data_IF_785961865338
#
_entry.id   IF_785961865338
#
_cell.length_a   1.000
_cell.length_b   1.000
_cell.length_c   1.000
_cell.angle_alpha   90.00
_cell.angle_beta   90.00
_cell.angle_gamma   90.00
#
_symmetry.space_group_name_H-M   'P 1'
#
loop_
_entity.id
_entity.type
_entity.pdbx_description
1 polymer ?
#
# COMPACT_ATOMS: atom_id res chain seq x y z
N UNK A 1 -20.90 14.36 -78.54
CA UNK A 1 -19.76 14.95 -78.43
C UNK A 1 -19.96 15.78 -76.41
N UNK A 2 -19.78 14.87 -75.69
CA UNK A 2 -20.11 15.70 -74.20
C UNK A 2 -19.12 15.99 -73.51
N UNK A 3 -18.43 16.85 -72.66
CA UNK A 3 -16.82 16.81 -72.41
C UNK A 3 -17.18 16.35 -71.12
N UNK A 4 -15.38 16.23 -70.09
CA UNK A 4 -15.73 15.37 -69.26
C UNK A 4 -15.86 16.42 -68.03
N UNK A 5 -16.52 16.06 -66.77
CA UNK A 5 -16.81 16.56 -65.16
C UNK A 5 -15.69 16.30 -64.44
N UNK A 6 -15.07 17.57 -64.42
CA UNK A 6 -13.72 17.24 -63.71
C UNK A 6 -14.11 17.66 -62.17
N UNK A 7 -13.90 16.24 -61.36
CA UNK A 7 -14.16 16.47 -59.59
C UNK A 7 -13.44 17.13 -59.13
N UNK A 8 -13.20 18.31 -58.34
CA UNK A 8 -12.53 18.72 -57.39
C UNK A 8 -12.53 18.05 -56.40
N UNK A 9 -11.44 17.44 -55.61
CA UNK A 9 -11.19 16.60 -54.61
C UNK A 9 -11.16 17.99 -53.72
N UNK A 10 -11.58 18.41 -52.65
CA UNK A 10 -11.45 19.08 -51.26
C UNK A 10 -10.85 18.43 -50.28
N UNK A 11 -9.46 18.82 -50.37
CA UNK A 11 -8.90 18.03 -49.15
C UNK A 11 -8.74 19.25 -47.80
N UNK A 12 -9.66 18.65 -46.90
CA UNK A 12 -9.93 19.67 -45.47
C UNK A 12 -8.48 18.99 -44.69
N UNK A 13 -7.86 20.03 -44.72
CA UNK A 13 -6.69 20.45 -43.79
C UNK A 13 -7.22 19.99 -42.28
N UNK A 14 -7.39 19.28 -41.14
CA UNK A 14 -7.25 18.83 -39.89
C UNK A 14 -6.29 19.80 -39.33
N UNK A 15 -6.36 21.38 -39.30
CA UNK A 15 -5.90 22.30 -38.43
C UNK A 15 -5.67 21.38 -36.75
N UNK A 16 -4.98 20.80 -36.07
CA UNK A 16 -4.37 20.49 -35.04
C UNK A 16 -4.23 21.61 -34.17
N UNK A 17 -5.40 22.32 -33.34
CA UNK A 17 -4.98 23.16 -32.77
C UNK A 17 -4.25 22.86 -31.57
N UNK A 18 -3.15 23.12 -31.82
CA UNK A 18 -1.98 23.19 -30.17
C UNK A 18 -2.91 24.34 -29.15
N UNK A 19 -3.53 24.00 -28.26
CA UNK A 19 -3.50 24.60 -27.20
C UNK A 19 -2.59 24.88 -26.49
N UNK A 20 -2.19 26.18 -25.89
CA UNK A 20 -0.80 25.86 -25.14
C UNK A 20 -0.94 26.05 -23.57
N UNK A 21 -0.73 24.68 -23.29
CA UNK A 21 -0.56 24.01 -21.94
C UNK A 21 -0.32 24.81 -21.19
N UNK A 22 -1.42 25.61 -20.49
CA UNK A 22 -1.27 26.72 -19.27
C UNK A 22 -1.09 25.54 -18.28
N UNK A 23 0.02 25.87 -17.71
CA UNK A 23 0.29 24.84 -16.41
C UNK A 23 -0.69 24.55 -15.15
N UNK A 24 -1.46 23.35 -15.49
CA UNK A 24 -2.56 22.54 -15.23
C UNK A 24 -2.37 22.45 -13.53
N UNK A 25 -2.42 23.37 -12.60
CA UNK A 25 -2.67 23.00 -11.06
C UNK A 25 -3.34 22.04 -10.71
N UNK A 26 -4.32 21.64 -11.03
CA UNK A 26 -5.47 20.56 -10.98
C UNK A 26 -5.72 19.47 -12.17
N UNK A 27 -5.36 18.38 -12.02
CA UNK A 27 -5.71 17.43 -12.83
C UNK A 27 -6.86 16.46 -12.69
N UNK A 28 -7.92 16.61 -13.31
CA UNK A 28 -9.13 15.59 -13.50
C UNK A 28 -9.13 14.60 -14.77
N UNK A 29 -9.17 13.13 -14.00
CA UNK A 29 -9.36 11.92 -14.81
C UNK A 29 -10.56 11.20 -14.38
N UNK A 30 -11.55 10.63 -15.38
CA UNK A 30 -12.62 9.86 -14.93
C UNK A 30 -12.97 8.42 -16.10
N UNK A 31 -13.20 7.31 -16.00
CA UNK A 31 -13.45 6.28 -16.71
C UNK A 31 -13.27 4.97 -15.99
N UNK A 32 -14.27 4.13 -16.70
CA UNK A 32 -14.85 3.27 -16.55
C UNK A 32 -13.40 1.86 -16.15
N UNK A 33 -13.41 1.12 -15.18
CA UNK A 33 -12.80 0.15 -14.59
C UNK A 33 -13.35 -0.91 -14.29
N UNK A 34 -13.14 -2.51 -15.27
CA UNK A 34 -13.97 -3.73 -14.83
C UNK A 34 -13.30 -4.21 -13.54
N UNK A 35 -13.95 -4.75 -12.70
CA UNK A 35 -13.44 -5.68 -11.49
C UNK A 35 -12.17 -6.53 -12.30
N UNK A 36 -11.44 -6.89 -11.57
CA UNK A 36 -9.71 -7.28 -12.05
C UNK A 36 -9.12 -6.31 -12.64
N UNK A 37 -9.40 -5.11 -13.18
CA UNK A 37 -8.58 -4.17 -13.66
C UNK A 37 -7.31 -3.71 -12.60
N UNK A 38 -6.28 -3.08 -13.14
CA UNK A 38 -5.35 -2.81 -11.90
C UNK A 38 -5.60 -1.21 -12.36
N UNK A 39 -5.75 -0.15 -10.93
CA UNK A 39 -5.68 1.03 -11.13
C UNK A 39 -4.44 1.78 -10.02
N UNK A 40 -3.25 2.43 -10.93
CA UNK A 40 -2.06 2.52 -10.69
C UNK A 40 -1.27 4.00 -10.47
N UNK A 41 -1.53 4.56 -9.25
CA UNK A 41 -1.34 6.21 -8.93
C UNK A 41 -0.07 6.41 -7.72
N UNK A 42 1.17 7.27 -8.58
CA UNK A 42 2.43 7.27 -8.14
C UNK A 42 2.85 8.66 -8.06
N UNK A 43 2.95 9.15 -6.74
CA UNK A 43 3.48 10.63 -6.62
C UNK A 43 5.05 10.64 -5.75
N UNK A 44 5.80 11.31 -6.68
CA UNK A 44 7.22 11.85 -5.39
C UNK A 44 6.98 12.60 -4.25
N UNK A 45 6.02 13.26 -4.16
CA UNK A 45 5.63 13.73 -2.87
C UNK A 45 4.13 14.77 -3.03
N UNK A 46 3.72 14.15 -1.92
CA UNK A 46 2.34 14.35 -1.76
C UNK A 46 1.16 12.83 -1.20
N UNK A 47 0.34 13.19 -1.02
CA UNK A 47 -0.82 12.24 -0.32
C UNK A 47 -1.26 11.39 -1.31
N UNK A 48 -1.80 10.39 -1.26
CA UNK A 48 -2.74 9.65 -1.92
C UNK A 48 -3.59 9.05 -1.00
N UNK A 49 -5.13 9.41 -1.65
CA UNK A 49 -6.16 8.83 -0.78
C UNK A 49 -7.10 8.27 -1.66
N UNK A 50 -7.53 7.28 -1.16
CA UNK A 50 -8.55 6.34 -2.28
C UNK A 50 -9.50 6.00 -1.59
N UNK A 51 -10.76 6.28 -1.76
CA UNK A 51 -11.96 6.20 -1.60
C UNK A 51 -12.79 5.08 -2.55
N UNK A 52 -14.19 4.18 -1.93
CA UNK A 52 -14.55 3.40 -2.44
C UNK A 52 -15.79 4.12 -4.21
N UNK A 53 -15.86 4.08 -4.76
CA UNK A 53 -17.31 4.46 -5.51
C UNK A 53 -18.12 3.91 -5.69
N UNK A 54 -19.13 4.84 -5.68
CA UNK A 54 -20.61 4.21 -5.59
C UNK A 54 -21.00 3.50 -7.07
N UNK A 55 -20.07 3.76 -7.97
CA UNK A 55 -20.48 2.81 -9.47
C UNK A 55 -19.37 2.57 -10.04
N UNK A 56 -19.58 2.16 -11.33
CA UNK A 56 -18.04 1.73 -11.94
C UNK A 56 -17.43 2.25 -12.44
N UNK A 57 -17.17 4.17 -12.00
CA UNK A 57 -16.63 5.25 -12.63
C UNK A 57 -15.72 5.21 -11.93
N UNK A 58 -14.48 5.11 -12.47
CA UNK A 58 -13.31 5.73 -11.32
C UNK A 58 -13.00 6.96 -11.81
N UNK A 59 -12.49 7.97 -10.38
CA UNK A 59 -12.36 9.32 -10.76
C UNK A 59 -11.04 9.59 -10.25
N UNK A 60 -10.14 10.49 -10.53
CA UNK A 60 -8.84 10.53 -10.35
C UNK A 60 -8.26 12.17 -10.29
N UNK A 61 -8.60 12.74 -8.89
CA UNK A 61 -8.41 14.08 -8.98
C UNK A 61 -6.90 14.57 -8.56
N UNK A 62 -5.85 15.26 -9.09
CA UNK A 62 -5.04 15.63 -8.40
C UNK A 62 -4.78 17.24 -8.55
N UNK A 63 -3.97 17.62 -7.25
CA UNK A 63 -3.87 18.75 -6.80
C UNK A 63 -2.41 19.15 -6.59
N UNK A 64 -1.76 20.28 -7.30
CA UNK A 64 -0.66 20.48 -6.97
C UNK A 64 -0.56 21.57 -5.89
N UNK A 65 0.37 21.09 -4.91
CA UNK A 65 0.14 22.35 -3.89
C UNK A 65 2.15 23.23 -3.56
N UNK A 66 1.98 24.40 -3.39
CA UNK A 66 3.43 24.72 -3.59
C UNK A 66 3.96 24.72 -5.14
N UNK A 67 3.23 25.38 -5.76
CA UNK A 67 3.77 25.54 -6.94
C UNK A 67 4.05 26.79 -7.44
N UNK A 68 5.48 27.13 -6.47
CA UNK A 68 6.24 28.61 -6.76
C UNK A 68 8.03 28.11 -7.01
N UNK A 69 8.04 28.74 -8.07
CA UNK A 69 9.30 29.06 -8.80
C UNK A 69 10.43 27.73 -9.07
N UNK A 70 9.40 27.63 -10.24
CA UNK A 70 10.10 26.65 -11.38
C UNK A 70 9.80 25.03 -11.17
N UNK A 71 9.58 24.46 -9.85
CA UNK A 71 9.78 22.97 -9.58
C UNK A 71 8.05 22.92 -10.15
N UNK A 72 7.61 22.39 -11.19
CA UNK A 72 5.60 22.34 -11.77
C UNK A 72 5.94 20.67 -11.73
N UNK A 73 4.73 20.31 -11.03
CA UNK A 73 4.12 18.61 -11.29
C UNK A 73 3.21 18.68 -12.46
N UNK A 74 3.63 17.83 -13.41
CA UNK A 74 3.13 17.19 -14.63
C UNK A 74 2.32 15.71 -14.45
N UNK A 75 1.22 15.65 -14.66
CA UNK A 75 0.37 14.56 -14.23
C UNK A 75 0.02 13.99 -15.74
N UNK A 76 0.43 12.83 -15.69
CA UNK A 76 0.96 12.04 -16.81
C UNK A 76 -0.29 10.64 -16.76
N UNK A 77 -0.87 9.89 -17.48
CA UNK A 77 -1.95 9.14 -17.43
C UNK A 77 -1.43 8.51 -18.53
N UNK A 78 -1.70 6.85 -18.28
CA UNK A 78 -1.48 5.85 -19.21
C UNK A 78 -2.19 4.89 -19.27
N UNK A 79 -3.05 4.30 -20.41
CA UNK A 79 -3.84 2.85 -19.92
C UNK A 79 -3.38 2.12 -21.02
N UNK A 80 -3.74 1.06 -20.65
CA UNK A 80 -2.57 -0.12 -20.97
C UNK A 80 -4.36 -1.17 -20.86
N UNK A 81 -4.90 -1.22 -22.05
CA UNK A 81 -6.17 -2.01 -21.92
C UNK A 81 -6.92 -2.21 -21.04
N UNK A 82 -7.55 -2.39 -19.64
CA UNK A 82 -8.14 -2.65 -18.88
C UNK A 82 -7.26 -1.38 -17.73
N UNK A 83 -6.28 -1.44 -17.58
CA UNK A 83 -5.95 -0.83 -16.80
C UNK A 83 -5.62 0.84 -16.85
N UNK A 84 -5.41 1.51 -15.62
CA UNK A 84 -4.90 2.84 -15.79
C UNK A 84 -3.70 2.74 -14.62
N UNK A 85 -2.26 4.03 -15.57
CA UNK A 85 -1.69 4.36 -14.65
C UNK A 85 -1.53 5.93 -14.52
N UNK A 86 -1.13 6.47 -13.36
CA UNK A 86 -1.77 7.87 -13.18
C UNK A 86 -0.75 8.34 -12.50
N UNK A 87 0.52 9.24 -13.03
CA UNK A 87 1.86 9.76 -11.85
C UNK A 87 2.08 11.13 -11.73
N UNK A 88 2.38 11.61 -10.96
CA UNK A 88 2.61 13.22 -10.65
C UNK A 88 4.05 13.13 -10.98
N UNK A 89 4.34 13.82 -11.40
CA UNK A 89 5.71 13.91 -12.23
C UNK A 89 6.44 15.54 -11.98
N UNK A 90 7.70 15.45 -11.30
CA UNK A 90 8.65 16.53 -11.75
C UNK A 90 8.98 16.25 -13.25
N UNK A 91 9.95 17.55 -13.77
CA UNK A 91 10.56 18.01 -14.69
C UNK A 91 11.44 16.68 -14.97
N UNK A 92 12.19 16.22 -14.05
CA UNK A 92 13.56 15.15 -14.73
C UNK A 92 12.73 13.63 -13.91
N UNK A 93 11.65 13.68 -13.72
CA UNK A 93 10.91 12.38 -13.12
C UNK A 93 10.27 11.64 -14.43
N UNK A 94 10.44 10.26 -14.28
CA UNK A 94 9.61 9.61 -15.61
C UNK A 94 8.56 8.30 -14.64
N UNK A 95 7.49 7.90 -15.50
CA UNK A 95 6.62 7.16 -14.96
C UNK A 95 6.95 5.49 -15.29
N UNK A 96 6.55 5.07 -14.28
CA UNK A 96 7.30 3.35 -14.88
C UNK A 96 5.75 2.58 -14.16
N UNK A 97 5.87 1.03 -14.26
CA UNK A 97 4.98 0.13 -14.20
C UNK A 97 5.31 -0.12 -11.94
N UNK A 98 6.23 0.30 -11.56
CA UNK A 98 7.14 0.10 -10.56
C UNK A 98 6.96 1.46 -9.47
N UNK A 99 6.30 2.21 -10.08
CA UNK A 99 6.66 3.86 -9.61
C UNK A 99 7.13 4.89 -10.20
N UNK A 100 7.38 6.19 -9.77
CA UNK A 100 8.45 7.04 -10.12
C UNK A 100 9.59 6.83 -10.29
N UNK A 101 10.74 7.34 -11.08
CA UNK A 101 11.93 7.36 -10.79
C UNK A 101 12.24 9.04 -11.21
N UNK A 102 13.15 9.26 -10.29
CA UNK A 102 13.81 10.73 -10.86
C UNK A 102 15.27 10.83 -10.83
N UNK A 103 15.43 11.32 -12.57
CA UNK A 103 17.24 10.62 -13.05
C UNK A 103 18.13 11.95 -12.38
N UNK A 104 17.16 12.77 -11.39
CA UNK A 104 18.15 14.37 -11.26
C UNK A 104 19.20 13.89 -10.81
N UNK A 105 20.54 14.98 -11.42
CA UNK A 105 21.54 15.20 -10.76
C UNK A 105 21.77 16.48 -9.95
N UNK A 106 20.85 17.15 -9.61
CA UNK A 106 21.05 18.66 -9.15
C UNK A 106 20.21 18.64 -7.70
N UNK A 107 20.61 18.50 -6.48
CA UNK A 107 20.43 19.08 -5.25
C UNK A 107 20.41 20.53 -5.07
N UNK A 108 19.34 21.20 -5.37
CA UNK A 108 19.36 22.58 -5.29
C UNK A 108 18.90 22.83 -3.92
N UNK A 109 19.50 23.16 -2.96
CA UNK A 109 19.25 23.28 -1.54
C UNK A 109 17.66 24.63 -2.13
N UNK A 110 17.11 24.54 -0.99
CA UNK A 110 16.37 25.90 -0.67
C UNK A 110 14.71 25.79 -1.53
N UNK A 111 14.43 24.96 -2.61
CA UNK A 111 13.29 25.01 -3.13
C UNK A 111 12.37 24.33 -2.28
N UNK A 112 11.03 24.86 -2.19
CA UNK A 112 10.19 24.36 -1.07
C UNK A 112 9.45 23.55 -2.54
N UNK A 113 9.16 22.04 -2.21
CA UNK A 113 9.02 21.08 -3.03
C UNK A 113 7.30 21.03 -3.13
N UNK A 114 7.43 21.01 -4.76
CA UNK A 114 5.57 21.05 -4.94
C UNK A 114 5.29 20.05 -4.60
N UNK A 115 3.98 19.31 -4.31
CA UNK A 115 3.52 18.34 -3.75
C UNK A 115 2.29 18.21 -4.74
N UNK A 116 2.42 16.90 -5.00
CA UNK A 116 1.04 16.05 -6.12
C UNK A 116 0.37 15.41 -5.57
N UNK A 117 -0.81 15.76 -4.89
CA UNK A 117 -1.81 15.13 -4.24
C UNK A 117 -2.71 14.36 -5.09
N UNK A 118 -3.05 13.46 -4.53
CA UNK A 118 -4.12 12.46 -5.15
C UNK A 118 -5.26 12.27 -4.61
N UNK A 119 -6.73 12.66 -4.88
CA UNK A 119 -7.60 12.02 -4.26
C UNK A 119 -8.20 11.36 -5.38
N UNK A 120 -8.63 9.77 -4.75
CA UNK A 120 -9.32 8.89 -6.49
C UNK A 120 -10.22 8.20 -5.56
N UNK A 121 -11.31 7.93 -6.43
CA UNK A 121 -12.41 7.33 -6.31
C UNK A 121 -12.27 6.01 -7.04
N UNK A 122 -12.66 4.61 -6.74
CA UNK A 122 -12.50 3.17 -7.45
C UNK A 122 -13.40 2.37 -7.32
N UNK A 123 -14.29 2.29 -7.94
CA UNK A 123 -14.86 0.92 -8.14
C UNK A 123 -14.66 -0.49 -7.41
N UNK A 124 -15.88 -1.48 -7.06
CA UNK A 124 -15.60 -2.32 -6.34
C UNK A 124 -14.89 -3.56 -7.06
N UNK A 125 -14.09 -3.92 -6.62
CA UNK A 125 -13.42 -5.32 -7.70
C UNK A 125 -12.28 -4.32 -8.16
N UNK A 126 -11.58 -3.62 -7.67
CA UNK A 126 -9.74 -3.19 -9.32
C UNK A 126 -9.52 -2.99 -7.95
N UNK A 127 -8.10 -3.49 -8.85
CA UNK A 127 -6.59 -3.74 -7.78
C UNK A 127 -6.47 -2.47 -7.52
N UNK A 128 -5.65 -2.23 -6.88
CA UNK A 128 -4.93 -0.94 -6.35
C UNK A 128 -3.79 -0.77 -6.10
N UNK A 129 -2.88 -0.29 -6.66
CA UNK A 129 -1.12 0.17 -6.51
C UNK A 129 -1.02 1.38 -6.47
N UNK A 130 -0.43 2.41 -5.11
CA UNK A 130 0.00 3.44 -4.87
C UNK A 130 1.04 3.27 -4.28
N UNK A 131 1.29 4.63 -4.21
CA UNK A 131 3.00 4.39 -3.72
C UNK A 131 3.02 6.26 -3.73
N UNK A 132 3.68 6.89 -2.76
CA UNK A 132 4.51 8.24 -2.38
C UNK A 132 5.78 7.98 -2.16
N UNK A 133 6.65 9.01 -2.08
CA UNK A 133 7.69 8.83 -2.15
C UNK A 133 7.69 9.47 -0.84
N UNK A 134 7.32 10.65 -0.66
CA UNK A 134 7.43 11.59 0.63
C UNK A 134 5.77 12.41 1.16
N UNK A 135 4.95 11.49 1.46
CA UNK A 135 3.70 11.59 1.96
C UNK A 135 2.71 10.51 1.91
N UNK A 136 1.86 10.46 2.85
CA UNK A 136 0.54 9.69 3.60
C UNK A 136 -0.04 8.43 1.97
N UNK A 137 -0.25 7.53 3.02
CA UNK A 137 -1.25 6.60 1.27
C UNK A 137 -2.12 6.00 2.31
N UNK A 138 -3.69 6.72 2.43
CA UNK A 138 -4.62 5.91 2.51
C UNK A 138 -5.39 5.30 1.76
N UNK A 139 -6.00 4.22 1.61
CA UNK A 139 -6.73 3.51 0.84
C UNK A 139 -7.95 2.99 1.73
N UNK A 140 -9.11 3.36 1.63
CA UNK A 140 -10.27 3.38 2.31
C UNK A 140 -10.82 1.99 1.14
N UNK A 141 -11.39 0.92 2.06
CA UNK A 141 -11.89 -0.45 1.59
C UNK A 141 -12.85 -0.37 0.45
N UNK A 142 -13.39 -1.66 -0.03
CA UNK A 142 -14.11 -1.91 -1.25
C UNK A 142 -13.59 -2.33 -2.56
N UNK A 143 -11.34 -2.00 -2.43
CA UNK A 143 -10.98 -2.82 -3.38
C UNK A 143 -10.51 -4.49 -3.53
N UNK A 144 -10.15 -4.86 -4.53
CA UNK A 144 -9.82 -6.28 -4.44
C UNK A 144 -8.17 -6.17 -3.68
N UNK A 145 -7.30 -6.39 -4.50
CA UNK A 145 -6.36 -6.23 -3.74
C UNK A 145 -5.24 -5.01 -3.71
N UNK A 146 -4.61 -4.55 -2.59
CA UNK A 146 -3.90 -3.33 -2.80
C UNK A 146 -2.69 -3.26 -2.26
N UNK A 147 -1.77 -2.63 -2.92
CA UNK A 147 -0.83 -2.57 -2.90
C UNK A 147 -0.15 -1.21 -2.71
N UNK A 148 0.35 -1.01 -1.16
CA UNK A 148 -0.19 0.61 -0.74
C UNK A 148 1.27 0.74 -0.36
N UNK A 149 2.35 1.98 -0.48
CA UNK A 149 3.71 2.24 -0.31
C UNK A 149 4.06 3.39 -0.29
N UNK A 150 5.23 4.44 1.13
CA UNK A 150 5.26 5.23 0.88
C UNK A 150 6.83 4.96 1.28
N UNK A 151 7.21 6.21 1.11
CA UNK A 151 9.23 6.08 1.43
C UNK A 151 9.30 6.74 2.85
N UNK A 152 8.56 7.85 2.97
CA UNK A 152 8.69 9.01 3.97
C UNK A 152 6.63 9.11 4.40
N UNK A 153 6.26 8.22 5.19
CA UNK A 153 4.86 9.25 5.61
C UNK A 153 4.12 7.33 5.78
N UNK A 154 2.85 7.68 6.80
CA UNK A 154 2.06 6.50 6.95
C UNK A 154 1.45 5.99 5.85
N UNK A 155 0.91 4.61 6.16
CA UNK A 155 0.06 3.71 4.95
C UNK A 155 -0.91 3.30 5.93
N UNK A 156 -1.97 3.64 5.44
CA UNK A 156 -3.36 3.17 6.25
C UNK A 156 -4.11 2.01 5.03
N UNK A 157 -4.71 1.52 5.28
CA UNK A 157 -5.39 0.08 4.33
C UNK A 157 -6.48 0.20 5.48
N UNK A 158 -7.91 0.84 5.00
CA UNK A 158 -9.07 0.59 5.84
C UNK A 158 -9.68 -1.04 5.35
N UNK A 159 -11.09 -1.45 5.68
CA UNK A 159 -11.80 -2.71 5.38
C UNK A 159 -12.07 -3.17 4.35
N UNK A 160 -12.17 -4.40 4.10
CA UNK A 160 -12.77 -5.03 2.80
C UNK A 160 -11.87 -5.18 1.44
N UNK A 161 -9.95 -5.05 1.82
CA UNK A 161 -9.34 -5.79 0.91
C UNK A 161 -9.39 -6.82 0.92
N UNK A 162 -8.68 -7.39 -0.14
CA UNK A 162 -8.46 -9.10 -0.28
C UNK A 162 -7.16 -9.55 -0.07
N UNK A 163 -6.50 -8.89 -0.78
CA UNK A 163 -5.14 -9.36 -0.02
C UNK A 163 -4.18 -7.61 -0.16
N UNK A 164 -3.78 -7.89 0.78
CA UNK A 164 -2.84 -6.55 1.40
C UNK A 164 -1.37 -6.62 1.59
N UNK A 165 -0.89 -5.64 0.82
CA UNK A 165 0.45 -5.18 0.89
C UNK A 165 0.81 -4.15 0.98
N UNK A 166 1.04 -3.51 2.52
CA UNK A 166 1.48 -2.53 3.04
C UNK A 166 2.57 -2.03 3.45
N UNK A 167 3.76 -1.02 3.00
CA UNK A 167 4.53 -1.09 3.34
C UNK A 167 5.10 0.69 3.23
N UNK A 168 5.68 0.64 4.27
CA UNK A 168 6.73 2.33 4.94
C UNK A 168 8.21 2.31 4.60
N UNK A 169 9.06 2.75 4.03
CA UNK A 169 10.10 3.35 5.00
C UNK A 169 10.40 4.06 6.16
N UNK A 170 9.79 4.88 6.62
CA UNK A 170 9.69 5.39 7.88
C UNK A 170 8.35 6.51 7.68
N UNK A 171 7.51 5.31 8.83
CA UNK A 171 6.10 5.84 9.18
C UNK A 171 5.67 4.66 9.86
N UNK A 172 4.15 4.73 10.10
CA UNK A 172 3.22 3.56 10.52
C UNK A 172 2.80 2.68 9.46
N UNK A 173 2.58 1.80 9.96
CA UNK A 173 1.95 1.25 8.79
C UNK A 173 0.37 0.17 9.59
N UNK A 174 -0.64 1.06 8.83
CA UNK A 174 -2.17 0.11 9.79
C UNK A 174 -2.45 -0.45 8.73
N UNK A 175 -3.74 -1.33 9.13
CA UNK A 175 -4.37 -2.40 8.15
C UNK A 175 -5.78 -2.58 8.93
N UNK A 176 -6.62 -2.03 8.74
CA UNK A 176 -7.82 -2.68 8.90
C UNK A 176 -8.45 -3.43 8.16
N UNK A 177 -9.39 -4.64 8.86
CA UNK A 177 -10.37 -5.20 8.57
C UNK A 177 -9.72 -6.24 6.74
N UNK A 178 -8.71 -6.04 6.78
CA UNK A 178 -8.56 -7.41 5.15
C UNK A 178 -9.64 -8.83 5.69
N UNK A 179 -9.92 -8.92 4.91
CA UNK A 179 -10.66 -10.78 4.56
C UNK A 179 -9.61 -11.54 4.18
N UNK A 180 -8.15 -11.16 3.68
CA UNK A 180 -7.32 -12.03 3.51
C UNK A 180 -6.02 -12.15 3.97
N UNK A 181 -5.20 -12.39 2.74
CA UNK A 181 -3.68 -12.39 3.56
C UNK A 181 -3.25 -11.14 3.52
N UNK A 182 -2.56 -10.70 5.29
CA UNK A 182 -1.64 -9.30 4.74
C UNK A 182 -0.55 -9.30 4.97
N UNK A 183 0.30 -8.72 4.00
CA UNK A 183 2.07 -8.62 4.43
C UNK A 183 2.01 -7.00 4.84
N UNK A 184 2.53 -6.48 5.42
CA UNK A 184 3.13 -4.91 6.58
C UNK A 184 4.53 -5.46 6.51
N UNK A 185 5.31 -3.85 6.06
CA UNK A 185 6.30 -3.89 6.60
C UNK A 185 6.58 -1.77 6.98
N UNK A 186 7.67 -2.44 7.58
CA UNK A 186 8.28 -0.72 7.85
C UNK A 186 9.60 -0.45 8.15
N UNK A 187 10.12 -0.36 7.72
CA UNK A 187 11.77 0.43 8.10
C UNK A 187 11.92 0.84 9.74
N UNK A 188 11.20 2.38 9.79
CA UNK A 188 11.41 2.40 10.75
C UNK A 188 9.84 3.43 11.45
N UNK A 189 9.35 2.64 12.18
CA UNK A 189 7.65 2.72 12.50
C UNK A 189 6.86 1.33 12.79
N UNK A 190 5.85 2.14 13.48
CA UNK A 190 4.98 0.94 14.01
C UNK A 190 4.03 0.33 12.94
N UNK A 191 3.99 -1.14 13.09
CA UNK A 191 2.93 -2.03 12.13
C UNK A 191 1.94 -2.35 13.31
N UNK A 192 1.07 -2.03 12.70
CA UNK A 192 -0.19 -2.56 13.86
C UNK A 192 -1.32 -2.85 12.40
N UNK A 193 -2.26 -4.18 12.90
CA UNK A 193 -2.67 -4.72 11.93
C UNK A 193 -4.12 -5.84 12.75
N UNK A 194 -5.63 -4.82 12.01
CA UNK A 194 -6.77 -5.65 13.09
C UNK A 194 -7.01 -6.40 11.67
N UNK A 195 -7.50 -7.52 11.75
CA UNK A 195 -7.69 -8.47 10.41
C UNK A 195 -8.60 -9.60 11.14
N UNK A 196 -10.01 -9.73 9.91
CA UNK A 196 -11.14 -10.89 10.58
C UNK A 196 -10.53 -12.14 9.99
N UNK A 197 -9.59 -12.17 9.30
CA UNK A 197 -9.68 -13.46 8.67
C UNK A 197 -8.08 -14.47 7.84
N UNK A 198 -7.36 -13.61 7.30
CA UNK A 198 -6.32 -14.02 6.37
C UNK A 198 -4.93 -14.39 7.29
N UNK A 199 -4.30 -14.84 6.84
CA UNK A 199 -2.70 -14.93 7.52
C UNK A 199 -1.88 -13.81 7.45
N UNK A 200 -1.37 -13.18 8.11
CA UNK A 200 -0.56 -11.89 8.88
C UNK A 200 0.82 -12.36 8.82
N UNK A 201 1.95 -11.61 7.61
CA UNK A 201 3.27 -11.32 7.75
C UNK A 201 3.58 -10.00 8.01
N UNK A 202 4.28 -9.64 9.36
CA UNK A 202 4.43 -8.05 9.48
C UNK A 202 6.02 -8.20 9.56
N UNK A 203 6.96 -6.87 9.30
CA UNK A 203 8.05 -6.39 9.96
C UNK A 203 8.37 -5.23 10.30
N UNK A 204 9.10 -4.98 10.61
CA UNK A 204 10.32 -3.28 11.10
C UNK A 204 11.16 -3.90 11.71
N UNK A 205 12.17 -2.42 10.57
CA UNK A 205 13.26 -2.72 11.62
C UNK A 205 13.40 -1.89 13.02
N UNK A 206 12.59 -0.69 13.35
CA UNK A 206 12.74 -0.30 14.46
C UNK A 206 11.41 -0.16 14.67
N UNK A 207 10.75 -0.61 15.45
CA UNK A 207 9.30 -0.47 15.92
C UNK A 207 8.39 -1.41 16.62
N UNK A 208 7.40 -1.46 17.24
CA UNK A 208 6.46 -2.49 17.64
C UNK A 208 5.84 -2.90 16.74
N UNK A 209 5.28 -4.55 16.55
CA UNK A 209 4.52 -5.09 15.71
C UNK A 209 2.83 -5.25 16.97
N UNK A 210 1.54 -4.52 16.39
CA UNK A 210 0.89 -5.11 17.17
C UNK A 210 -0.11 -5.76 16.19
N UNK A 211 -0.80 -6.70 16.46
CA UNK A 211 -1.66 -7.62 15.47
C UNK A 211 -2.78 -8.05 16.34
N UNK A 212 -4.07 -7.66 15.82
CA UNK A 212 -5.67 -8.34 16.77
C UNK A 212 -5.98 -8.92 15.51
N UNK A 213 -6.35 -10.34 15.71
CA UNK A 213 -7.30 -11.05 14.40
C UNK A 213 -8.54 -11.58 15.95
N UNK A 214 -9.71 -11.19 15.08
CA UNK A 214 -10.65 -12.17 15.54
C UNK A 214 -11.38 -13.62 15.54
N UNK A 215 -10.61 -13.44 14.24
CA UNK A 215 -10.97 -15.14 13.19
C UNK A 215 -9.80 -15.25 12.48
N UNK A 216 -8.97 -16.39 12.24
CA UNK A 216 -8.30 -16.87 11.67
C UNK A 216 -8.55 -18.21 10.40
N UNK A 217 -9.06 -17.70 9.02
CA UNK A 217 -9.17 -18.58 8.08
C UNK A 217 -8.10 -18.99 7.24
N UNK A 218 -8.12 -20.56 6.75
CA UNK A 218 -6.91 -20.55 6.39
C UNK A 218 -5.62 -21.49 7.07
N UNK A 219 -5.03 -22.17 6.80
CA UNK A 219 -3.75 -23.04 7.39
C UNK A 219 -2.37 -21.90 6.89
N UNK A 220 -2.38 -20.85 6.17
CA UNK A 220 -0.87 -20.22 6.01
C UNK A 220 -0.11 -19.87 6.89
N UNK A 221 0.97 -20.01 6.90
CA UNK A 221 1.84 -19.84 8.00
C UNK A 221 1.98 -18.28 8.25
N UNK A 222 2.66 -18.06 9.23
CA UNK A 222 2.51 -16.35 9.58
C UNK A 222 3.38 -16.12 10.47
N UNK A 223 4.27 -14.75 10.46
CA UNK A 223 5.79 -14.39 10.58
C UNK A 223 6.02 -12.98 11.37
N UNK A 224 6.79 -12.78 12.15
CA UNK A 224 6.61 -11.26 12.63
C UNK A 224 8.03 -11.12 13.23
N UNK A 225 8.62 -10.28 12.64
CA UNK A 225 9.91 -9.89 13.07
C UNK A 225 9.84 -8.16 13.07
N UNK A 226 10.92 -7.71 14.43
CA UNK A 226 11.40 -6.75 14.52
C UNK A 226 12.99 -6.72 14.80
N UNK A 227 13.81 -5.79 14.75
CA UNK A 227 14.84 -5.46 14.95
C UNK A 227 14.99 -4.77 16.09
N UNK A 228 13.60 -3.82 16.51
CA UNK A 228 14.17 -3.09 17.80
C UNK A 228 12.59 -3.07 18.26
N UNK A 229 11.75 -3.55 19.14
CA UNK A 229 10.72 -3.15 19.55
C UNK A 229 9.74 -4.12 19.83
N UNK A 230 8.66 -4.48 20.65
CA UNK A 230 7.88 -5.40 20.99
C UNK A 230 6.86 -6.02 19.90
N UNK A 231 7.06 -6.95 19.68
CA UNK A 231 5.71 -8.04 19.23
C UNK A 231 4.80 -8.61 19.93
N UNK A 232 3.83 -7.73 19.79
CA UNK A 232 1.88 -8.17 20.37
C UNK A 232 1.33 -8.66 19.22
N UNK A 233 0.61 -10.16 19.84
CA UNK A 233 -0.57 -10.96 19.03
C UNK A 233 -1.99 -11.16 20.09
N UNK A 234 -2.70 -10.55 19.53
CA UNK A 234 -3.74 -10.83 20.27
C UNK A 234 -4.72 -11.88 19.18
N UNK A 235 -4.56 -13.22 19.51
CA UNK A 235 -5.23 -14.28 18.38
C UNK A 235 -6.60 -14.80 19.12
N UNK A 236 -7.31 -15.43 17.95
CA UNK A 236 -8.38 -15.80 18.58
C UNK A 236 -8.51 -17.41 19.59
N UNK A 237 -9.30 -17.32 20.55
CA UNK A 237 -8.88 -18.49 21.77
C UNK A 237 -9.00 -20.15 21.09
N UNK A 238 -9.29 -20.06 20.20
CA UNK A 238 -9.43 -21.61 19.75
C UNK A 238 -7.72 -21.99 18.54
N UNK A 239 -6.78 -20.66 18.50
CA UNK A 239 -6.26 -20.52 17.45
C UNK A 239 -4.98 -21.99 17.78
N UNK A 240 -4.84 -22.25 17.03
CA UNK A 240 -3.73 -23.52 16.51
C UNK A 240 -2.29 -23.69 15.84
N UNK A 241 -1.52 -23.40 16.50
CA UNK A 241 0.30 -23.79 15.54
C UNK A 241 0.91 -24.17 15.60
N UNK A 242 2.03 -23.94 15.22
CA UNK A 242 3.77 -24.62 16.03
C UNK A 242 3.78 -23.29 15.89
N UNK A 243 4.22 -23.32 17.01
CA UNK A 243 5.26 -22.13 17.96
C UNK A 243 6.83 -21.90 17.37
N UNK A 244 7.42 -20.74 16.81
CA UNK A 244 8.65 -21.09 17.00
C UNK A 244 9.12 -19.27 17.62
N UNK A 245 9.09 -18.77 19.18
CA UNK A 245 9.36 -17.17 19.21
C UNK A 245 10.45 -17.24 20.27
N UNK A 246 11.27 -15.77 19.81
CA UNK A 246 12.47 -15.70 20.16
C UNK A 246 13.16 -14.06 19.71
N UNK A 247 13.80 -13.87 21.07
CA UNK A 247 14.22 -12.12 21.50
C UNK A 247 15.70 -12.34 21.95
N UNK A 248 16.29 -11.51 21.60
CA UNK A 248 17.54 -11.31 21.57
C UNK A 248 17.78 -10.57 23.23
N UNK A 249 16.98 -9.78 23.19
CA UNK A 249 17.19 -9.06 24.76
C UNK A 249 15.97 -9.00 24.81
N UNK A 250 15.21 -9.22 25.73
CA UNK A 250 13.62 -9.39 26.29
C UNK A 250 13.18 -10.55 26.91
N UNK A 251 11.39 -10.79 27.31
CA UNK A 251 10.94 -11.87 27.95
C UNK A 251 9.59 -12.17 26.38
N UNK A 252 9.07 -13.38 26.77
CA UNK A 252 8.47 -14.04 25.89
C UNK A 252 7.30 -14.50 27.43
N UNK A 253 5.68 -13.81 26.97
CA UNK A 253 5.05 -14.18 27.32
C UNK A 253 3.31 -15.22 26.42
N UNK A 254 2.96 -16.14 27.11
CA UNK A 254 1.59 -16.59 25.93
C UNK A 254 0.82 -16.63 27.08
N UNK A 255 -0.28 -16.69 26.88
CA UNK A 255 -1.46 -16.93 27.70
C UNK A 255 -2.48 -17.88 26.92
N UNK A 256 -1.35 -18.58 25.76
CA UNK A 256 -2.09 -19.68 25.22
C UNK A 256 -1.25 -20.80 25.75
N UNK A 257 -1.96 -22.01 26.21
CA UNK A 257 -1.73 -23.01 26.74
C UNK A 257 -0.67 -23.90 25.38
N UNK A 258 0.23 -24.11 25.64
CA UNK A 258 1.61 -25.06 24.84
C UNK A 258 2.20 -26.07 25.17
N UNK A 259 2.28 -26.96 24.80
CA UNK A 259 2.84 -28.31 24.64
C UNK A 259 4.89 -27.87 24.19
N UNK A 260 5.38 -27.50 25.24
CA UNK A 260 6.84 -27.29 24.79
C UNK A 260 7.60 -28.44 23.97
N UNK A 261 7.90 -27.96 23.31
CA UNK A 261 9.03 -29.17 22.45
C UNK A 261 10.91 -28.78 22.63
N UNK A 262 11.36 -29.45 23.54
CA UNK A 262 13.11 -29.07 23.75
C UNK A 262 12.78 -28.19 24.88
N UNK A 263 13.97 -27.31 24.87
CA UNK A 263 14.94 -26.41 26.04
C UNK A 263 13.91 -25.48 25.82
N UNK A 264 13.38 -25.19 27.25
CA UNK A 264 12.84 -23.17 27.26
C UNK A 264 13.47 -22.78 28.02
N UNK A 265 13.73 -21.47 27.44
CA UNK A 265 14.70 -20.30 28.36
C UNK A 265 13.50 -19.38 27.64
N UNK A 266 14.09 -17.99 28.93
CA UNK A 266 13.12 -16.67 28.58
C UNK A 266 13.12 -15.76 27.18
N UNK A 267 14.48 -16.47 26.66
CA UNK A 267 14.63 -15.60 25.27
C UNK A 267 14.41 -16.36 23.90
N UNK A 268 13.84 -17.94 24.23
CA UNK A 268 12.93 -18.54 23.01
C UNK A 268 12.23 -20.02 23.74
N UNK A 269 11.07 -19.82 23.06
CA UNK A 269 10.10 -20.89 22.99
C UNK A 269 10.17 -21.75 21.30
N UNK A 270 9.64 -22.76 22.08
CA UNK A 270 9.78 -23.64 21.08
C UNK A 270 8.58 -24.59 21.31
N UNK A 271 7.30 -24.74 20.66
CA UNK A 271 6.20 -25.89 20.80
C UNK A 271 4.99 -25.55 20.09
N UNK A 272 3.94 -26.07 20.37
CA UNK A 272 2.90 -26.58 19.78
C UNK A 272 1.39 -25.62 20.69
N UNK A 273 0.91 -24.77 20.47
CA UNK A 273 -0.22 -24.38 20.94
C UNK A 273 -1.74 -25.15 20.10
N UNK A 274 -2.57 -26.02 20.95
CA UNK A 274 -4.20 -26.43 20.05
C UNK A 274 -3.52 -27.44 19.84
N UNK A 275 -3.71 -28.00 18.35
CA UNK A 275 -3.53 -29.02 17.51
C UNK A 275 -2.38 -28.67 16.53
N UNK A 276 -1.73 -27.77 16.67
CA UNK A 276 -0.59 -27.28 15.35
C UNK A 276 -1.06 -27.13 14.26
N UNK A 277 0.00 -27.21 13.30
CA UNK A 277 -0.55 -27.52 12.13
C UNK A 277 0.15 -26.35 11.47
N UNK A 278 -0.61 -24.88 11.48
CA UNK A 278 0.27 -23.67 10.21
C UNK A 278 1.51 -23.20 11.21
N UNK A 279 2.83 -22.83 10.90
CA UNK A 279 3.69 -22.69 11.54
C UNK A 279 3.91 -20.56 11.68
N UNK A 280 3.70 -20.91 13.66
CA UNK A 280 4.01 -19.21 13.69
C UNK A 280 5.35 -19.06 14.08
N UNK A 281 6.09 -18.13 13.40
CA UNK A 281 7.66 -17.71 13.59
C UNK A 281 7.30 -16.45 14.02
N UNK A 282 7.99 -16.11 15.41
CA UNK A 282 7.96 -14.47 16.28
C UNK A 282 9.58 -13.98 16.24
N UNK A 283 10.12 -13.28 16.30
CA UNK A 283 11.67 -12.43 16.14
C UNK A 283 11.66 -11.34 16.48
N UNK A 284 12.33 -10.73 17.68
CA UNK A 284 12.97 -9.75 18.11
C UNK A 284 14.24 -9.48 18.81
N UNK A 285 15.35 -8.57 17.87
CA UNK A 285 16.06 -8.21 18.39
C UNK A 285 16.04 -7.58 20.13
N UNK A 286 15.62 -6.65 20.04
CA UNK A 286 15.51 -6.22 21.36
C UNK A 286 13.77 -6.23 22.00
N UNK A 287 13.50 -6.64 22.67
CA UNK A 287 11.93 -6.28 22.85
C UNK A 287 10.93 -8.06 23.30
N UNK A 288 10.03 -7.71 23.81
CA UNK A 288 9.07 -8.31 24.69
C UNK A 288 8.55 -8.91 23.53
N UNK A 289 7.75 -10.29 23.58
CA UNK A 289 7.15 -10.92 22.42
C UNK A 289 6.03 -11.65 23.54
N UNK A 290 4.54 -10.67 23.30
CA UNK A 290 3.56 -11.43 23.73
C UNK A 290 2.39 -11.73 23.13
N UNK A 291 1.78 -12.95 23.46
CA UNK A 291 0.92 -13.69 22.39
C UNK A 291 -0.77 -13.71 23.98
N UNK A 292 -1.53 -13.20 23.32
CA UNK A 292 -2.67 -12.91 24.23
C UNK A 292 -3.69 -13.50 23.08
N UNK A 293 -5.13 -14.05 24.26
CA UNK A 293 -5.80 -14.82 23.66
C UNK A 293 -6.85 -13.05 23.53
N UNK A 294 -7.33 -13.71 22.94
CA UNK A 294 -9.02 -12.19 21.96
C UNK A 294 -10.11 -13.15 23.42
N UNK A 295 -10.59 -12.54 23.78
CA UNK A 295 -11.49 -12.70 24.81
C UNK A 295 -11.84 -13.01 26.09
N UNK A 296 -10.45 -12.96 26.32
CA UNK A 296 -10.25 -12.88 27.97
C UNK A 296 -10.08 -11.65 28.66
#
# INVERSE_FOLDING_TARGET
MKPPVSALAAAVLAAALVTPLCAQRDYDWSGELAPGATLRVFTVNGTVTVRPASGRTARIHGETENASGGDQIRYVAERSGGDIRVCALREDATCSDNGVRSEGRRWRWGSRRSKGNFTVEVPRGVVVHVSSGNGDVAVDGGTADVHASSGNGDVRVGAGAAEVHASSGNGTVMVDGARGPVRASSGNGRVAITTASGPVNASTGNGRIEVAMSSLRGSGDMSFSSGNGSVTLTLPGDFSANLEASTGNGGIHSDFPMRVSGRMSSHRITGTIGNGGRRLHISTGNGSITLRRSGS
#
